data_IF_234712726799
#
_entry.id   IF_234712726799
#
_cell.length_a   1.000
_cell.length_b   1.000
_cell.length_c   1.000
_cell.angle_alpha   90.00
_cell.angle_beta   90.00
_cell.angle_gamma   90.00
#
_symmetry.space_group_name_H-M   'P 1'
#
loop_
_entity.id
_entity.type
_entity.pdbx_description
1 polymer ?
#
# COMPACT_ATOMS: atom_id res chain seq x y z
N UNK A 1 13.88 8.57 -4.17
CA UNK A 1 12.86 8.47 -5.51
C UNK A 1 11.33 7.85 -4.89
N UNK A 2 10.63 7.84 -4.98
CA UNK A 2 9.17 7.33 -4.62
C UNK A 2 8.71 6.10 -5.81
N UNK A 3 8.51 4.85 -5.43
CA UNK A 3 8.10 3.73 -6.21
C UNK A 3 6.49 3.78 -6.12
N UNK A 4 6.07 4.69 -7.10
CA UNK A 4 4.39 4.89 -7.13
C UNK A 4 3.75 4.24 -8.19
N UNK A 5 2.89 2.91 -8.19
CA UNK A 5 1.89 3.20 -9.61
C UNK A 5 0.73 3.42 -9.69
N UNK A 6 0.36 3.40 -10.65
CA UNK A 6 -1.16 2.83 -10.75
C UNK A 6 -1.63 1.54 -10.61
N UNK A 7 -2.94 1.40 -9.84
CA UNK A 7 -3.11 0.32 -9.21
C UNK A 7 -4.86 0.76 -8.75
N UNK A 8 -5.61 -0.48 -7.94
CA UNK A 8 -6.98 0.09 -7.46
C UNK A 8 -7.22 -0.63 -6.07
N UNK A 9 -7.73 0.07 -5.29
CA UNK A 9 -8.41 -0.43 -3.95
C UNK A 9 -9.23 -0.35 -4.09
N UNK A 10 -10.31 -1.62 -3.95
CA UNK A 10 -11.59 -1.99 -3.76
C UNK A 10 -12.52 -1.44 -4.87
N UNK A 11 -12.13 -1.37 -5.81
CA UNK A 11 -12.85 -1.10 -7.65
C UNK A 11 -11.95 0.21 -7.78
N UNK A 12 -11.80 1.22 -6.47
CA UNK A 12 -11.32 2.42 -6.75
C UNK A 12 -9.58 2.86 -6.88
N UNK A 13 -9.83 3.27 -8.25
CA UNK A 13 -7.80 3.34 -9.47
C UNK A 13 -7.47 4.78 -8.41
N UNK A 14 -6.36 4.57 -8.04
CA UNK A 14 -5.44 5.22 -7.00
C UNK A 14 -3.86 4.77 -7.58
N UNK A 15 -3.10 5.97 -7.02
CA UNK A 15 -1.52 5.54 -7.02
C UNK A 15 -1.53 5.16 -5.50
N UNK A 16 -0.65 3.80 -5.58
CA UNK A 16 0.03 3.15 -4.62
C UNK A 16 1.37 3.39 -4.69
N UNK A 17 1.88 3.66 -3.38
CA UNK A 17 3.43 3.48 -2.69
C UNK A 17 3.72 2.44 -2.67
N UNK A 18 4.75 1.53 -3.27
CA UNK A 18 5.40 0.64 -3.01
C UNK A 18 7.00 0.74 -1.75
N UNK A 19 7.15 0.95 -0.58
CA UNK A 19 7.57 0.68 -0.13
C UNK A 19 8.78 -0.34 0.75
N UNK A 20 9.84 -0.60 0.41
CA UNK A 20 10.88 -1.29 1.05
C UNK A 20 11.14 -1.15 1.76
N UNK A 21 11.44 0.13 2.57
CA UNK A 21 11.14 0.62 4.28
C UNK A 21 10.44 0.28 4.92
N UNK A 22 9.06 0.00 4.25
CA UNK A 22 8.04 -0.39 5.65
C UNK A 22 7.41 -1.98 5.63
N UNK A 23 7.44 -2.11 6.92
CA UNK A 23 7.37 -3.18 7.39
C UNK A 23 5.86 -3.93 6.92
N UNK A 24 5.25 -2.99 7.20
CA UNK A 24 3.49 -3.27 7.26
C UNK A 24 2.75 -2.37 5.82
N UNK A 25 1.75 -2.85 5.55
CA UNK A 25 0.80 -2.13 4.44
C UNK A 25 -0.26 -1.65 5.08
N UNK A 26 0.14 -0.14 4.96
CA UNK A 26 -1.35 0.91 5.38
C UNK A 26 -1.93 1.45 4.32
N UNK A 27 -3.00 2.12 5.32
CA UNK A 27 -4.08 2.44 4.32
C UNK A 27 -4.80 4.13 5.32
N UNK A 28 -4.90 4.77 4.65
CA UNK A 28 -5.40 6.41 5.42
C UNK A 28 -7.02 6.02 5.77
N UNK A 29 -7.34 6.70 7.15
CA UNK A 29 -8.18 6.33 8.04
C UNK A 29 -9.39 7.12 6.87
N UNK A 30 -9.24 7.89 6.44
CA UNK A 30 -10.19 9.59 5.41
C UNK A 30 -10.21 8.52 4.10
N UNK A 31 -9.35 7.45 3.57
CA UNK A 31 -9.64 6.63 2.36
C UNK A 31 -9.97 4.95 2.33
N UNK A 32 -9.83 4.87 3.95
CA UNK A 32 -10.83 3.59 4.31
C UNK A 32 -12.57 3.94 4.36
N UNK A 33 -12.64 5.37 5.22
CA UNK A 33 -14.16 5.49 5.81
C UNK A 33 -14.22 6.02 4.02
N UNK A 34 -13.94 6.49 3.14
CA UNK A 34 -14.74 6.63 2.09
C UNK A 34 -14.85 5.48 1.11
N UNK A 35 -14.08 3.78 1.00
CA UNK A 35 -14.06 2.92 0.23
C UNK A 35 -15.40 2.38 0.94
N UNK A 36 -15.61 2.52 2.67
CA UNK A 36 -16.32 1.71 3.18
C UNK A 36 -15.73 0.64 3.74
N UNK A 37 -14.72 0.46 3.75
CA UNK A 37 -13.83 -0.74 3.77
C UNK A 37 -14.52 -1.61 4.89
N UNK A 38 -13.82 -2.80 4.68
CA UNK A 38 -14.54 -3.92 5.48
C UNK A 38 -13.60 -3.75 6.93
N UNK A 39 -14.12 -3.62 7.88
CA UNK A 39 -12.97 -3.28 9.06
C UNK A 39 -13.11 -4.48 9.76
N UNK A 40 -11.69 -5.03 9.97
CA UNK A 40 -11.37 -6.48 11.04
C UNK A 40 -10.68 -5.96 12.39
N UNK A 41 -11.31 -6.37 13.56
CA UNK A 41 -11.32 -6.36 14.73
C UNK A 41 -10.53 -7.65 15.11
N UNK A 42 -9.51 -7.24 15.59
CA UNK A 42 -8.77 -7.88 16.41
C UNK A 42 -8.49 -7.57 17.58
N UNK A 43 -9.48 -8.21 19.17
CA UNK A 43 -9.39 -8.10 20.06
C UNK A 43 -8.03 -7.84 20.40
N UNK A 44 -6.94 -7.57 20.14
CA UNK A 44 -6.09 -7.53 21.03
C UNK A 44 -4.29 -7.23 20.75
N UNK A 45 -4.06 -7.05 19.33
CA UNK A 45 -3.20 -6.52 18.15
C UNK A 45 -3.06 -5.21 18.31
N UNK A 46 -2.38 -4.63 18.74
CA UNK A 46 -1.71 -3.13 18.36
C UNK A 46 -0.49 -2.82 17.74
N UNK A 47 -0.63 -2.01 16.91
CA UNK A 47 0.56 -1.92 16.17
C UNK A 47 1.13 -0.29 16.32
N UNK A 48 2.55 -0.54 16.40
CA UNK A 48 2.71 0.87 16.54
C UNK A 48 3.28 1.25 15.35
N UNK A 49 3.51 2.14 15.02
CA UNK A 49 3.82 2.76 13.23
C UNK A 49 4.76 4.05 13.63
N UNK A 50 6.04 4.18 13.35
CA UNK A 50 7.01 5.18 13.02
C UNK A 50 7.58 5.14 11.81
N UNK A 51 7.96 6.56 11.38
CA UNK A 51 8.81 7.02 9.94
C UNK A 51 7.63 7.35 8.97
N UNK A 52 6.31 7.38 9.15
CA UNK A 52 5.40 7.54 7.86
C UNK A 52 4.85 9.22 8.23
N UNK A 53 4.82 9.48 9.91
CA UNK A 53 4.79 10.46 10.45
C UNK A 53 5.64 10.79 11.62
N UNK A 54 5.30 13.05 12.01
CA UNK A 54 5.94 13.13 13.19
C UNK A 54 5.90 12.12 14.47
N UNK A 55 7.00 11.86 14.98
CA UNK A 55 6.39 10.61 16.29
C UNK A 55 6.18 9.03 16.36
N UNK A 56 5.02 8.71 16.75
CA UNK A 56 5.26 7.24 17.33
C UNK A 56 3.41 7.64 17.42
N UNK A 57 2.89 6.58 16.23
CA UNK A 57 1.31 6.27 16.89
C UNK A 57 1.31 4.55 16.42
N UNK A 58 -0.30 4.57 17.29
CA UNK A 58 -0.54 3.20 17.82
C UNK A 58 -2.10 3.12 16.92
N UNK A 59 -2.42 2.10 16.08
CA UNK A 59 -3.40 1.64 16.02
C UNK A 59 -3.68 -0.04 16.40
N UNK A 60 -5.21 -0.36 16.51
CA UNK A 60 -5.88 -1.54 16.46
C UNK A 60 -6.37 -1.99 15.21
N UNK A 61 -6.96 -1.06 14.60
CA UNK A 61 -7.34 -1.03 13.15
C UNK A 61 -7.01 -1.66 11.61
N UNK A 62 -7.93 -2.63 11.29
CA UNK A 62 -6.89 -3.25 9.81
C UNK A 62 -8.54 -3.19 9.33
N UNK A 63 -8.48 -2.97 8.00
CA UNK A 63 -9.33 -3.39 6.91
C UNK A 63 -8.99 -4.62 5.83
N UNK A 64 -10.03 -5.33 5.99
CA UNK A 64 -9.70 -6.19 4.58
C UNK A 64 -9.60 -5.47 3.05
N UNK A 65 -9.37 -5.58 2.13
CA UNK A 65 -9.06 -4.65 1.15
C UNK A 65 -8.61 -5.39 -0.20
N UNK A 66 -9.05 -5.26 -1.20
CA UNK A 66 -9.14 -5.67 -3.11
C UNK A 66 -7.99 -4.69 -3.17
N UNK A 67 -6.64 -4.96 -3.93
CA UNK A 67 -5.64 -4.50 -3.99
C UNK A 67 -5.56 -4.70 -5.37
N UNK A 68 -5.52 -4.17 -6.50
CA UNK A 68 -5.81 -4.96 -7.93
C UNK A 68 -4.50 -3.64 -8.50
N UNK A 69 -3.42 -4.64 -9.30
CA UNK A 69 -2.49 -4.38 -9.63
C UNK A 69 -2.21 -4.95 -11.30
N UNK A 70 -2.21 -4.24 -12.26
CA UNK A 70 -1.64 -4.47 -13.41
C UNK A 70 -3.42 -5.11 -13.76
N UNK A 71 -3.18 -5.76 -15.17
CA UNK A 71 -4.38 -5.97 -15.49
C UNK A 71 -4.97 -7.37 -14.96
N UNK A 72 -3.86 -8.20 -14.56
CA UNK A 72 -4.79 -9.66 -14.08
C UNK A 72 -4.29 -9.73 -12.93
N UNK A 73 -3.61 -8.87 -11.76
CA UNK A 73 -2.85 -9.50 -10.35
C UNK A 73 -4.12 -8.75 -9.14
N UNK A 74 -5.35 -9.48 -8.61
CA UNK A 74 -5.90 -8.60 -7.58
C UNK A 74 -5.61 -9.54 -6.42
N UNK A 75 -5.46 -9.22 -5.31
CA UNK A 75 -5.52 -9.55 -3.69
C UNK A 75 -5.90 -8.89 -3.07
N UNK A 76 -6.61 -9.94 -1.84
CA UNK A 76 -7.24 -9.83 -1.11
C UNK A 76 -6.23 -9.25 0.07
N UNK A 77 -6.45 -8.75 1.01
CA UNK A 77 -5.34 -8.36 2.13
C UNK A 77 -5.99 -7.39 3.21
N UNK A 78 -4.96 -7.51 4.59
CA UNK A 78 -5.46 -7.03 5.84
C UNK A 78 -4.51 -5.36 5.45
N UNK A 79 -4.86 -4.62 5.70
CA UNK A 79 -4.05 -3.35 6.11
C UNK A 79 -4.26 -2.63 7.10
N UNK A 80 -2.95 -2.56 7.82
CA UNK A 80 -3.38 -1.40 9.06
C UNK A 80 -3.65 0.53 8.32
N UNK A 81 -4.78 0.76 9.40
CA UNK A 81 -5.61 1.45 9.44
C UNK A 81 -4.72 2.80 10.17
N UNK A 82 -4.33 4.00 9.56
CA UNK A 82 -3.61 5.08 10.03
C UNK A 82 -3.65 6.54 9.41
N UNK A 83 -4.07 7.60 10.26
CA UNK A 83 -3.94 8.51 9.29
C UNK A 83 -2.38 9.23 9.70
N UNK A 84 -2.04 8.69 8.16
CA UNK A 84 -0.96 8.94 7.95
C UNK A 84 -0.73 9.96 6.71
N UNK A 85 0.44 10.73 6.65
CA UNK A 85 0.74 12.02 5.88
C UNK A 85 1.66 11.74 4.50
N UNK A 86 1.95 10.38 3.71
CA UNK A 86 2.66 10.08 3.02
C UNK A 86 2.15 10.52 1.49
N UNK A 87 1.36 11.59 1.56
CA UNK A 87 0.84 11.80 0.30
C UNK A 87 0.60 10.93 -0.79
N UNK A 88 -0.10 9.80 -0.13
CA UNK A 88 -0.89 8.80 -0.95
C UNK A 88 -1.65 8.21 -0.03
N UNK A 89 -2.70 7.80 -0.43
CA UNK A 89 -4.08 6.86 0.63
C UNK A 89 -3.64 5.95 0.94
N UNK A 90 -2.92 5.20 0.21
CA UNK A 90 -2.37 3.51 0.42
C UNK A 90 -0.80 3.26 0.07
N UNK A 91 0.08 2.88 1.07
CA UNK A 91 1.40 2.26 1.40
C UNK A 91 1.37 0.48 1.01
N UNK A 92 2.13 0.10 0.58
CA UNK A 92 2.39 -1.63 -0.21
C UNK A 92 3.54 -1.46 0.81
N UNK A 93 3.65 -2.47 2.03
CA UNK A 93 5.31 -2.74 2.67
C UNK A 93 5.56 -3.82 1.70
N UNK A 94 6.49 -3.97 3.35
CA UNK A 94 7.47 -5.78 2.09
C UNK A 94 6.33 -6.81 3.04
N UNK A 95 5.68 -6.73 3.71
CA UNK A 95 4.43 -7.77 3.93
C UNK A 95 3.46 -7.89 3.16
N UNK A 96 2.93 -7.12 1.94
CA UNK A 96 2.20 -7.29 1.02
C UNK A 96 3.43 -7.81 -0.25
N UNK A 97 4.64 -6.85 -0.77
CA UNK A 97 5.42 -7.13 -1.93
C UNK A 97 6.55 -8.02 -1.67
N UNK A 98 6.31 -9.15 -0.72
CA UNK A 98 7.65 -10.16 -0.85
C UNK A 98 6.21 -11.29 -1.18
N UNK A 99 5.16 -11.30 -0.35
CA UNK A 99 4.41 -12.75 -0.63
C UNK A 99 4.10 -12.44 -2.66
N UNK A 100 3.34 -11.87 -2.54
CA UNK A 100 3.27 -11.12 -3.96
C UNK A 100 4.05 -11.05 -5.17
N UNK A 101 5.45 -11.12 -4.60
CA UNK A 101 6.45 -11.27 -5.55
C UNK A 101 6.50 -10.42 -6.56
N UNK A 102 6.55 -9.19 -5.82
CA UNK A 102 6.64 -8.05 -6.32
C UNK A 102 8.37 -7.61 -6.00
N UNK A 103 8.88 -7.22 -7.65
CA UNK A 103 10.20 -6.71 -7.49
C UNK A 103 10.20 -5.39 -8.04
N UNK A 104 10.73 -4.56 -7.56
CA UNK A 104 11.18 -3.30 -7.99
C UNK A 104 12.80 -3.00 -8.54
N UNK A 105 12.29 -2.61 -10.04
CA UNK A 105 13.42 -2.78 -11.33
C UNK A 105 13.20 -1.45 -11.63
N UNK A 106 14.33 -0.58 -10.92
CA UNK A 106 14.88 0.57 -10.77
C UNK A 106 15.91 1.21 -12.01
N UNK A 107 16.75 0.18 -12.75
CA UNK A 107 16.98 0.68 -14.04
C UNK A 107 16.17 0.73 -14.83
N UNK A 108 15.17 0.02 -15.72
CA UNK A 108 13.95 0.42 -16.23
C UNK A 108 12.80 0.96 -15.79
N UNK A 109 13.02 1.19 -14.90
CA UNK A 109 11.78 1.90 -13.84
C UNK A 109 10.52 1.74 -13.84
N UNK A 110 10.54 -0.06 -13.68
CA UNK A 110 9.44 -0.48 -13.25
C UNK A 110 9.36 -1.55 -11.93
N UNK A 111 8.16 -1.87 -11.82
CA UNK A 111 7.67 -2.92 -10.96
C UNK A 111 7.07 -4.35 -11.59
N UNK A 112 7.94 -5.11 -11.48
CA UNK A 112 7.93 -6.50 -11.69
C UNK A 112 6.67 -7.52 -10.78
N UNK A 113 5.84 -7.80 -11.27
CA UNK A 113 4.84 -8.71 -10.65
C UNK A 113 5.16 -10.10 -10.56
N UNK A 114 4.72 -11.24 -10.27
CA UNK A 114 5.31 -12.65 -10.08
C UNK A 114 4.93 -13.35 -11.39
N UNK A 115 4.39 -12.85 -12.44
CA UNK A 115 4.08 -13.30 -13.72
C UNK A 115 4.96 -12.61 -14.65
N UNK A 116 6.05 -12.32 -14.85
CA UNK A 116 7.03 -10.96 -15.41
C UNK A 116 6.08 -10.08 -15.96
N UNK A 117 4.80 -9.90 -15.29
CA UNK A 117 3.84 -8.47 -15.83
C UNK A 117 4.95 -7.22 -15.09
N UNK A 118 5.06 -6.29 -15.90
CA UNK A 118 5.52 -5.01 -15.91
C UNK A 118 4.49 -4.02 -15.10
N UNK A 119 4.59 -3.13 -14.03
CA UNK A 119 4.07 -2.04 -14.38
C UNK A 119 5.00 -0.18 -14.22
N UNK A 120 4.84 0.35 -15.08
CA UNK A 120 5.71 1.48 -15.03
C UNK A 120 5.60 2.08 -13.58
N UNK A 121 6.76 2.77 -13.36
CA UNK A 121 6.63 3.42 -11.99
C UNK A 121 6.70 4.99 -12.23
N UNK A 122 5.87 5.49 -11.88
CA UNK A 122 5.26 7.08 -12.06
C UNK A 122 6.63 7.85 -12.03
N UNK A 123 6.64 8.97 -12.57
CA UNK A 123 7.50 10.20 -12.68
C UNK A 123 7.12 10.87 -11.38
N UNK A 124 8.00 11.10 -10.59
CA UNK A 124 7.88 12.43 -9.61
C UNK A 124 7.66 13.45 -10.32
N UNK A 125 6.76 14.15 -9.89
CA UNK A 125 6.50 15.73 -10.63
C UNK A 125 7.73 16.19 -10.40
N UNK A 126 8.75 16.83 -11.46
CA UNK A 126 9.65 17.55 -11.14
C UNK A 126 9.44 18.60 -10.22
N UNK A 127 9.44 18.63 -8.96
CA UNK A 127 9.77 20.04 -7.84
C UNK A 127 10.43 20.85 -8.54
#
# INVERSE_FOLDING_TARGET
>A
MRALVKGAVDDTRIRILLDTGANVSVISASFAKKLRAREVFDHGRSLEVRGINPGIMETQRRALVKVTLGWNHAYEFEVWIVDHSAGVDVVLGMNFMVPAGIRLDLFHGTARLRDEDMLPLLKSKES
#
